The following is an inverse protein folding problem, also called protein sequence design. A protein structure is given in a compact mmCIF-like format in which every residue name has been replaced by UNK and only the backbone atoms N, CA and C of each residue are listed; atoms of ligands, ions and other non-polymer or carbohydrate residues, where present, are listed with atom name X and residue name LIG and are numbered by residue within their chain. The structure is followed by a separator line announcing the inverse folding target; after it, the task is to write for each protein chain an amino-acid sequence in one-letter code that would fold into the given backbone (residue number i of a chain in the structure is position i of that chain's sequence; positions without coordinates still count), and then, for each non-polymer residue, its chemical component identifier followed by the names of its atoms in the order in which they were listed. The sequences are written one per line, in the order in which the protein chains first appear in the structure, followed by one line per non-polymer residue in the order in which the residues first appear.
data_IF_125662988037
#
_entry.id   IF_125662988037
#
_cell.length_a   1.000
_cell.length_b   1.000
_cell.length_c   1.000
_cell.angle_alpha   90.00
_cell.angle_beta   90.00
_cell.angle_gamma   90.00
#
_symmetry.space_group_name_H-M   'P 1'
#
loop_
_entity.id
_entity.type
_entity.pdbx_description
1 polymer ?
#
# COMPACT_ATOMS: atom_id res chain seq x y z
N UNK A 1 -3.62 8.16 -24.15
CA UNK A 1 -2.79 8.28 -23.19
C UNK A 1 -3.22 7.26 -22.47
N UNK A 2 -3.04 6.40 -21.98
CA UNK A 2 -3.53 5.56 -20.92
C UNK A 2 -3.28 5.54 -19.75
N UNK A 3 -3.93 6.34 -18.64
CA UNK A 3 -3.65 6.90 -17.27
C UNK A 3 -3.04 5.43 -16.91
N UNK A 4 -2.20 5.21 -16.20
CA UNK A 4 -1.58 3.70 -15.77
C UNK A 4 -1.59 4.11 -14.18
N UNK A 5 -3.23 4.38 -13.67
CA UNK A 5 -3.00 4.65 -12.13
C UNK A 5 -3.73 3.35 -11.60
N UNK A 6 -3.27 3.35 -10.35
CA UNK A 6 -3.96 2.14 -9.53
C UNK A 6 -3.89 2.56 -8.28
N UNK A 7 -5.01 2.43 -7.80
CA UNK A 7 -6.05 2.35 -6.55
C UNK A 7 -5.01 1.74 -5.20
N UNK A 8 -4.85 2.61 -4.31
CA UNK A 8 -4.29 2.25 -2.92
C UNK A 8 -4.50 2.26 -1.85
N UNK A 9 -5.17 3.64 -1.75
CA UNK A 9 -5.61 3.98 -0.53
C UNK A 9 -6.90 4.81 -0.84
N UNK A 10 -8.58 4.35 -0.41
CA UNK A 10 -9.63 4.98 -0.31
C UNK A 10 -10.36 5.50 0.80
N UNK A 11 -10.28 7.13 1.17
CA UNK A 11 -10.59 6.88 2.64
C UNK A 11 -12.48 7.71 2.29
N UNK A 12 -13.40 6.99 2.39
CA UNK A 12 -14.79 7.25 2.18
C UNK A 12 -15.16 8.13 3.40
N UNK A 13 -16.61 8.39 3.49
CA UNK A 13 -17.17 9.82 4.15
C UNK A 13 -17.10 9.33 5.81
N UNK A 14 -17.33 8.24 5.89
CA UNK A 14 -16.79 7.58 6.96
C UNK A 14 -14.88 7.89 7.90
N UNK A 15 -14.25 8.09 7.29
CA UNK A 15 -12.94 8.30 7.68
C UNK A 15 -11.98 7.31 8.23
N UNK A 16 -12.95 5.99 7.78
CA UNK A 16 -12.13 4.86 7.70
C UNK A 16 -10.97 4.85 6.39
N UNK A 17 -10.07 4.55 6.58
CA UNK A 17 -9.09 4.38 5.15
C UNK A 17 -8.50 3.44 4.92
N UNK A 18 -9.02 2.37 4.09
CA UNK A 18 -9.11 1.30 3.15
C UNK A 18 -8.21 0.99 2.45
N UNK A 19 -7.60 0.44 2.64
CA UNK A 19 -6.50 0.07 1.86
C UNK A 19 -7.09 -1.63 0.91
N UNK A 20 -6.50 -0.95 -0.61
CA UNK A 20 -6.86 -2.33 -1.83
C UNK A 20 -5.26 -3.07 -1.58
N UNK A 21 -5.62 -4.52 -2.10
CA UNK A 21 -4.99 -5.34 -2.08
C UNK A 21 -3.58 -5.02 -2.55
N UNK A 22 -3.87 -4.25 -3.75
CA UNK A 22 -2.22 -3.73 -4.18
C UNK A 22 -1.62 -2.99 -3.11
N UNK A 23 -2.18 -2.38 -2.48
CA UNK A 23 -1.32 -1.67 -1.30
C UNK A 23 -0.85 -2.41 0.06
N UNK A 24 -1.90 -3.69 0.08
CA UNK A 24 -1.09 -4.80 1.20
C UNK A 24 -0.54 -5.38 0.33
N UNK A 25 -0.17 -5.22 -0.85
CA UNK A 25 0.51 -6.41 -1.63
C UNK A 25 2.21 -5.68 -1.40
N UNK A 26 2.06 -4.31 -1.98
CA UNK A 26 3.54 -3.63 -1.66
C UNK A 26 4.17 -3.43 -0.08
N UNK A 27 3.28 -3.34 1.03
CA UNK A 27 3.75 -3.19 2.15
C UNK A 27 4.27 -4.21 2.62
N UNK A 28 3.62 -5.61 2.05
CA UNK A 28 4.04 -6.91 2.39
C UNK A 28 5.20 -7.39 1.50
N UNK A 29 5.22 -6.74 0.17
CA UNK A 29 6.36 -7.40 -0.76
C UNK A 29 5.86 -9.14 -1.37
N UNK A 30 4.75 -9.05 -1.52
CA UNK A 30 3.95 -10.65 -2.28
C UNK A 30 3.61 -10.01 -3.06
N UNK A 31 3.08 -11.11 -3.86
CA UNK A 31 2.04 -10.81 -5.29
C UNK A 31 1.02 -10.54 -5.00
N UNK A 32 -0.11 -9.35 -5.69
CA UNK A 32 -1.05 -9.19 -5.47
C UNK A 32 -2.16 -9.68 -5.63
N UNK A 33 -1.92 -11.38 -6.62
CA UNK A 33 -2.79 -11.95 -7.05
C UNK A 33 -3.06 -13.11 -5.68
N UNK A 34 -2.01 -13.21 -4.42
CA UNK A 34 -2.14 -13.55 -3.79
C UNK A 34 -2.43 -13.27 -2.66
N UNK A 35 -2.71 -11.87 -2.17
CA UNK A 35 -3.30 -10.79 -1.46
C UNK A 35 -4.31 -10.91 -2.14
N UNK A 36 -4.96 -10.75 -3.32
CA UNK A 36 -6.71 -10.56 -3.66
C UNK A 36 -7.44 -12.15 -3.09
N UNK A 37 -6.40 -13.27 -2.88
CA UNK A 37 -7.00 -14.60 -2.41
C UNK A 37 -7.61 -14.41 -0.55
N UNK A 38 -7.20 -13.89 0.13
CA UNK A 38 -7.37 -13.62 1.27
C UNK A 38 -7.59 -12.18 2.30
N UNK A 39 -7.61 -11.31 0.87
CA UNK A 39 -7.69 -10.01 2.06
C UNK A 39 -9.28 -9.79 1.95
N UNK A 40 -9.25 -9.36 2.98
CA UNK A 40 -11.09 -8.78 3.34
C UNK A 40 -10.79 -7.85 4.62
N UNK A 41 -11.16 -6.25 3.77
CA UNK A 41 -10.99 -5.18 3.98
C UNK A 41 -11.88 -4.95 5.59
N UNK A 42 -13.02 -6.05 5.87
CA UNK A 42 -13.88 -6.29 7.03
C UNK A 42 -12.81 -6.55 7.96
N UNK A 43 -12.18 -7.22 7.75
CA UNK A 43 -11.26 -8.39 9.04
C UNK A 43 -9.84 -7.18 9.22
N UNK A 44 -9.41 -6.91 8.27
CA UNK A 44 -8.06 -6.30 7.79
C UNK A 44 -6.72 -6.49 8.08
N UNK A 45 -5.66 -6.59 8.80
CA UNK A 45 -4.27 -7.06 8.56
C UNK A 45 -4.44 -8.64 9.39
N UNK A 46 -5.50 -8.84 10.06
CA UNK A 46 -5.27 -9.98 10.46
C UNK A 46 -5.67 -11.41 9.99
N UNK A 47 -6.57 -11.54 8.64
CA UNK A 47 -6.44 -12.04 7.89
C UNK A 47 -5.60 -12.40 7.22
N UNK A 48 -4.37 -11.65 7.14
CA UNK A 48 -3.06 -12.50 7.10
C UNK A 48 -1.97 -13.47 7.01
N UNK A 49 -1.43 -13.96 6.88
CA UNK A 49 -0.41 -14.83 7.13
C UNK A 49 0.58 -14.21 7.56
N UNK A 50 1.25 -15.14 8.62
CA UNK A 50 1.95 -14.48 9.90
C UNK A 50 3.56 -13.83 9.29
N UNK A 51 4.08 -15.02 8.21
CA UNK A 51 4.86 -14.55 7.42
C UNK A 51 5.11 -13.02 6.73
N UNK A 52 4.14 -13.01 6.20
CA UNK A 52 3.46 -12.00 5.48
C UNK A 52 3.56 -10.61 6.43
N UNK A 53 3.03 -11.06 7.27
CA UNK A 53 2.97 -9.78 8.74
C UNK A 53 4.32 -9.38 9.11
N UNK A 54 4.89 -10.42 9.16
CA UNK A 54 6.79 -10.14 9.70
C UNK A 54 7.31 -9.70 8.27
N UNK A 55 6.78 -10.12 7.34
CA UNK A 55 7.93 -9.50 6.09
C UNK A 55 7.10 -7.68 5.94
N UNK A 56 5.86 -7.75 6.15
CA UNK A 56 5.59 -6.34 6.40
C UNK A 56 6.53 -5.72 7.56
N UNK A 57 6.48 -5.89 8.61
CA UNK A 57 7.42 -5.36 9.39
C UNK A 57 8.81 -4.79 9.31
N UNK A 58 9.22 -5.86 8.34
CA UNK A 58 10.75 -5.43 8.16
C UNK A 58 10.77 -4.79 6.95
N UNK A 59 9.39 -4.33 5.96
CA UNK A 59 9.42 -3.73 5.17
C UNK A 59 9.47 -2.31 5.55
N UNK A 60 8.71 -2.10 6.57
CA UNK A 60 8.30 -0.90 7.20
C UNK A 60 9.78 -0.33 7.89
N UNK A 61 9.93 -1.01 8.69
CA UNK A 61 11.86 -0.86 9.43
C UNK A 61 12.76 -0.10 8.68
N UNK A 62 12.55 -0.74 7.13
CA UNK A 62 13.72 -0.24 5.78
C UNK A 62 13.26 1.04 5.93
N UNK A 63 11.68 1.17 5.26
CA UNK A 63 11.54 2.21 4.89
C UNK A 63 11.36 3.76 5.85
N UNK A 64 11.50 3.30 6.85
CA UNK A 64 11.45 4.13 8.25
C UNK A 64 13.05 4.58 8.14
N UNK A 65 14.03 3.74 8.37
CA UNK A 65 15.46 3.60 8.24
C UNK A 65 15.61 4.94 6.76
N UNK A 66 15.23 4.86 5.81
CA UNK A 66 15.63 5.72 5.00
C UNK A 66 15.05 7.09 4.56
N UNK A 67 13.53 7.13 4.86
CA UNK A 67 12.67 8.19 5.16
C UNK A 67 12.56 8.82 6.25
N UNK A 68 12.93 8.18 7.57
CA UNK A 68 12.61 8.86 8.74
C UNK A 68 11.40 9.00 8.99
N UNK A 69 10.33 8.44 8.40
CA UNK A 69 8.15 8.38 8.67
C UNK A 69 7.96 7.61 9.00
N UNK A 70 7.20 7.30 9.73
CA UNK A 70 6.69 5.86 10.12
C UNK A 70 5.07 5.73 9.89
N UNK A 71 4.99 6.49 8.88
CA UNK A 71 3.23 6.08 8.46
C UNK A 71 3.28 5.28 7.47
N UNK A 72 2.15 4.69 6.82
CA UNK A 72 1.69 3.15 6.21
C UNK A 72 2.55 4.16 4.47
N UNK A 73 1.58 5.57 4.66
CA UNK A 73 2.07 6.08 2.96
C UNK A 73 3.61 6.71 2.80
N UNK A 74 4.32 6.71 3.80
CA UNK A 74 5.77 6.67 3.45
C UNK A 74 6.12 5.31 3.25
N UNK A 75 5.73 4.49 3.77
CA UNK A 75 6.35 3.20 3.39
C UNK A 75 5.98 2.68 2.05
N UNK A 76 4.75 3.03 1.46
CA UNK A 76 3.73 2.85 -0.09
C UNK A 76 5.20 3.83 -0.98
N UNK A 77 5.09 4.69 -0.42
CA UNK A 77 5.89 5.50 -1.28
C UNK A 77 7.37 5.37 -1.71
N UNK A 78 8.20 4.68 -0.61
CA UNK A 78 9.56 3.60 -0.27
C UNK A 78 9.43 3.18 -1.79
N UNK A 79 8.82 1.65 -1.50
CA UNK A 79 8.72 0.60 -1.78
C UNK A 79 8.02 0.92 -2.87
N UNK A 80 7.53 1.81 -3.63
CA UNK A 80 6.34 2.11 -5.52
C UNK A 80 7.71 2.83 -5.85
N UNK A 81 8.93 3.23 -5.87
CA UNK A 81 9.93 3.95 -5.67
C UNK A 81 10.71 2.81 -5.88
N UNK A 82 10.92 2.12 -4.92
CA UNK A 82 12.12 1.23 -4.86
C UNK A 82 12.05 -0.51 -5.80
N UNK A 83 10.75 -0.81 -5.86
CA UNK A 83 10.37 -1.87 -6.17
C UNK A 83 10.23 -1.57 -7.94
N UNK A 84 9.11 -0.44 -8.18
CA UNK A 84 8.51 -0.62 -9.48
C UNK A 84 8.93 1.08 -10.11
N UNK A 85 9.24 1.88 -9.81
CA UNK A 85 10.02 2.56 -10.32
C UNK A 85 8.98 4.05 -10.73
N UNK A 86 7.78 3.59 -9.64
CA UNK A 86 6.43 4.26 -9.24
C UNK A 86 6.64 5.45 -8.43
N UNK A 87 5.72 6.26 -8.55
CA UNK A 87 5.39 7.78 -7.19
C UNK A 87 4.07 7.08 -7.32
N UNK A 88 3.69 8.03 -5.73
CA UNK A 88 2.33 7.42 -5.26
C UNK A 88 1.76 9.21 -5.36
N UNK A 89 0.09 9.11 -5.84
CA UNK A 89 -0.42 10.68 -5.89
C UNK A 89 -1.42 10.36 -5.04
N UNK A 90 -1.34 11.84 -4.27
CA UNK A 90 -2.68 11.66 -3.63
C UNK A 90 -3.63 12.68 -4.14
N UNK A 91 -5.14 12.58 -4.39
CA UNK A 91 -6.20 13.37 -5.10
C UNK A 91 -6.78 13.84 -3.34
N UNK A 92 -6.95 14.69 -3.01
CA UNK A 92 -7.58 15.49 -2.17
C UNK A 92 -8.77 15.52 -2.43
N UNK A 93 -9.72 15.75 -3.68
CA UNK A 93 -10.88 15.49 -4.06
C UNK A 93 -11.40 14.63 -3.67
N UNK A 94 -11.27 13.19 -4.19
CA UNK A 94 -11.75 11.89 -4.00
C UNK A 94 -10.82 11.18 -2.73
N UNK A 95 -10.26 11.57 -1.59
CA UNK A 95 -8.99 11.35 -0.53
C UNK A 95 -8.53 10.10 -0.83
N UNK A 96 -8.00 9.83 -2.16
CA UNK A 96 -7.55 8.85 -2.52
C UNK A 96 -6.02 9.03 -2.96
N UNK A 97 -5.17 7.36 -2.86
CA UNK A 97 -3.97 7.41 -2.91
C UNK A 97 -3.70 6.54 -4.12
N UNK A 98 -2.68 7.04 -5.40
CA UNK A 98 -2.69 6.17 -6.26
C UNK A 98 -1.58 5.79 -6.63
N UNK A 99 -0.88 4.56 -6.76
CA UNK A 99 0.40 4.10 -7.72
C UNK A 99 0.12 4.98 -9.22
N UNK A 100 1.30 5.65 -9.42
CA UNK A 100 1.78 6.10 -10.74
C UNK A 100 2.56 5.74 -10.96
N UNK A 101 2.79 5.15 -12.63
CA UNK A 101 4.16 5.00 -13.12
C UNK A 101 4.08 5.49 -14.42
N UNK A 102 5.76 6.17 -14.44
CA UNK A 102 5.79 7.33 -15.77
C UNK A 102 5.57 6.38 -17.10
#
# INVERSE_FOLDING_TARGET
MIDRRVLLVHEPESGERLMSATAVALLMGVPVAEVEQVWDTSVGPACLPAEWIKAGKRRSAEARAHTGGTSAAIALAYWARKDFGAEIEFDENTREVWLVTP
#
